data_IF_120242595432
#
_entry.id   IF_120242595432
#
_cell.length_a   1.000
_cell.length_b   1.000
_cell.length_c   1.000
_cell.angle_alpha   90.00
_cell.angle_beta   90.00
_cell.angle_gamma   90.00
#
_symmetry.space_group_name_H-M   'P 1'
#
loop_
_entity.id
_entity.type
_entity.pdbx_description
1 polymer ?
#
# COMPACT_ATOMS: atom_id res chain seq x y z
N UNK A 1 -8.18 -8.84 14.86
CA UNK A 1 -7.03 -9.58 14.13
C UNK A 1 -7.27 -8.28 13.21
N UNK A 2 -6.38 -7.61 12.55
CA UNK A 2 -6.72 -6.55 11.62
C UNK A 2 -7.36 -7.29 10.57
N UNK A 3 -8.00 -6.63 9.62
CA UNK A 3 -8.53 -7.09 7.96
C UNK A 3 -8.08 -6.46 6.99
N UNK A 4 -7.92 -7.34 5.69
CA UNK A 4 -6.98 -6.90 4.41
C UNK A 4 -8.34 -5.73 4.46
N UNK A 5 -8.15 -4.45 3.94
CA UNK A 5 -9.15 -3.57 3.16
C UNK A 5 -9.33 -4.24 1.56
N UNK A 6 -10.34 -3.58 1.38
CA UNK A 6 -10.38 -3.80 -0.17
C UNK A 6 -9.45 -2.68 -0.92
N UNK A 7 -8.80 -3.80 -1.75
CA UNK A 7 -7.45 -3.48 -2.66
C UNK A 7 -7.77 -3.93 -4.18
N UNK A 8 -7.27 -2.91 -5.17
CA UNK A 8 -6.85 -2.99 -6.60
C UNK A 8 -5.27 -2.59 -6.70
N UNK A 9 -5.23 -3.65 -7.48
CA UNK A 9 -3.77 -2.95 -7.95
C UNK A 9 -3.70 -3.15 -9.41
N UNK A 10 -2.53 -3.12 -10.19
CA UNK A 10 -2.10 -2.84 -11.61
C UNK A 10 -0.85 -2.62 -12.07
N UNK A 11 -0.47 -2.93 -12.89
CA UNK A 11 1.27 -2.49 -13.40
C UNK A 11 1.01 -2.21 -14.84
N UNK A 12 2.12 -1.62 -14.98
CA UNK A 12 2.35 -1.14 -16.51
C UNK A 12 3.62 -1.51 -16.61
N UNK A 13 4.11 -0.80 -17.52
CA UNK A 13 5.68 -1.37 -17.97
C UNK A 13 7.02 -0.62 -16.97
N UNK A 14 6.34 0.39 -16.27
CA UNK A 14 6.94 1.05 -15.75
C UNK A 14 6.77 1.60 -14.16
N UNK A 15 5.43 0.98 -13.75
CA UNK A 15 5.02 0.79 -12.81
C UNK A 15 4.38 -0.14 -12.04
N UNK A 16 4.27 -0.25 -11.18
CA UNK A 16 3.33 -1.20 -9.74
C UNK A 16 2.51 -0.20 -9.02
N UNK A 17 1.19 0.20 -9.38
CA UNK A 17 0.49 0.78 -8.86
C UNK A 17 -0.70 0.18 -7.86
N UNK A 18 -0.41 0.41 -6.32
CA UNK A 18 -1.42 -0.39 -5.65
C UNK A 18 -2.71 0.40 -5.00
N UNK A 19 -4.14 0.31 -5.11
CA UNK A 19 -5.27 1.25 -4.38
C UNK A 19 -6.19 0.61 -3.31
N UNK A 20 -5.88 0.85 -2.11
CA UNK A 20 -6.26 0.33 -0.95
C UNK A 20 -7.26 1.27 -0.38
N UNK A 21 -8.76 0.84 0.00
CA UNK A 21 -10.05 1.42 0.98
C UNK A 21 -9.99 1.42 2.27
N UNK A 22 -9.33 2.83 2.68
CA UNK A 22 -8.64 2.52 4.14
C UNK A 22 -9.95 3.62 4.94
N UNK A 23 -11.24 3.13 5.14
CA UNK A 23 -12.11 4.03 5.52
C UNK A 23 -12.16 4.52 7.50
N UNK A 24 -12.44 5.68 7.36
CA UNK A 24 -12.41 6.17 8.90
C UNK A 24 -10.83 6.71 9.01
N UNK A 25 -10.11 6.31 8.76
CA UNK A 25 -8.68 6.88 8.65
C UNK A 25 -8.28 8.02 8.03
N UNK A 26 -7.68 8.55 9.00
CA UNK A 26 -6.74 9.84 8.22
C UNK A 26 -5.96 9.35 7.32
N UNK A 27 -4.97 10.49 6.82
CA UNK A 27 -3.65 10.02 5.82
C UNK A 27 -2.65 10.00 6.70
N UNK A 28 -2.49 10.43 7.66
CA UNK A 28 -1.48 10.80 8.99
C UNK A 28 -1.24 9.27 9.94
N UNK A 29 -2.67 8.69 9.74
CA UNK A 29 -2.75 7.57 10.66
C UNK A 29 -2.75 6.57 10.16
N UNK A 30 -2.49 6.57 8.80
CA UNK A 30 -1.78 4.95 7.99
C UNK A 30 0.03 5.25 7.69
N UNK A 31 0.15 4.15 8.17
CA UNK A 31 1.46 3.44 8.35
C UNK A 31 2.27 3.05 7.17
N UNK A 32 3.03 3.70 6.06
CA UNK A 32 3.33 2.42 4.98
C UNK A 32 4.69 2.49 4.89
N UNK A 33 5.05 0.72 4.24
CA UNK A 33 6.31 1.00 4.61
C UNK A 33 6.73 0.39 3.31
N UNK A 34 7.48 0.24 2.37
CA UNK A 34 8.13 -0.11 1.04
C UNK A 34 9.59 -0.48 1.05
N UNK A 35 9.59 -1.77 0.56
CA UNK A 35 11.08 -2.53 0.34
C UNK A 35 10.90 -3.01 -0.89
N UNK A 36 12.22 -3.38 -1.51
CA UNK A 36 12.03 -4.05 -2.92
C UNK A 36 11.17 -4.79 -3.22
N UNK A 37 11.00 -5.92 -2.70
CA UNK A 37 9.99 -6.82 -2.76
C UNK A 37 9.13 -7.12 -1.71
N UNK A 38 8.56 -5.78 -0.78
CA UNK A 38 7.65 -5.83 0.11
C UNK A 38 7.17 -4.71 -0.36
N UNK A 39 5.89 -4.40 0.09
CA UNK A 39 4.75 -3.18 0.47
C UNK A 39 4.27 -3.52 1.30
N UNK A 40 3.40 -2.82 2.63
CA UNK A 40 2.74 -2.76 3.57
C UNK A 40 2.20 -1.20 3.94
N UNK A 41 0.85 -1.74 4.00
CA UNK A 41 -0.38 -0.64 4.54
C UNK A 41 -0.90 -0.94 5.92
N UNK A 42 -0.43 0.15 6.52
CA UNK A 42 -1.07 -0.53 7.90
C UNK A 42 -2.06 0.75 8.69
N UNK A 43 -3.07 0.68 9.25
CA UNK A 43 -4.39 1.74 9.19
C UNK A 43 -4.96 0.48 11.07
N UNK A 44 -4.08 0.83 11.79
CA UNK A 44 -3.87 0.39 12.94
C UNK A 44 -5.03 1.08 14.06
N UNK A 45 -5.96 -0.11 14.42
CA UNK A 45 -6.34 -1.35 14.63
C UNK A 45 -6.93 -2.48 13.37
N UNK A 46 -7.79 -1.14 12.71
CA UNK A 46 -8.57 -2.19 11.50
C UNK A 46 -7.89 -2.89 10.25
N UNK A 47 -7.18 -2.00 9.65
CA UNK A 47 -6.55 -2.83 8.38
C UNK A 47 -5.06 -3.13 8.13
N UNK A 48 -4.83 -4.15 7.66
CA UNK A 48 -3.37 -4.40 7.38
C UNK A 48 -3.37 -4.80 5.94
N UNK A 49 -2.81 -4.42 5.04
CA UNK A 49 -2.52 -4.82 3.73
C UNK A 49 -0.95 -5.03 3.34
N UNK A 50 -0.52 -6.35 3.13
CA UNK A 50 0.97 -6.83 3.28
C UNK A 50 0.87 -7.47 1.52
N UNK A 51 1.43 -6.94 0.83
CA UNK A 51 1.72 -7.79 -0.72
C UNK A 51 3.38 -7.72 -0.76
N UNK A 52 3.80 -9.08 -0.83
CA UNK A 52 4.76 -9.71 -1.84
C UNK A 52 4.87 -9.41 -3.21
N UNK A 53 5.61 -8.45 -3.95
CA UNK A 53 5.68 -7.77 -5.31
C UNK A 53 6.88 -9.38 -5.90
N UNK A 54 6.17 -9.29 -7.07
CA UNK A 54 6.61 -10.61 -7.93
C UNK A 54 8.07 -10.14 -8.55
N UNK A 55 8.60 -8.70 -8.47
CA UNK A 55 9.82 -7.97 -8.99
C UNK A 55 10.27 -7.41 -8.21
N UNK A 56 11.59 -7.00 -8.07
CA UNK A 56 11.62 -5.55 -7.01
C UNK A 56 11.77 -4.29 -7.84
N UNK A 57 10.79 -3.21 -6.80
CA UNK A 57 10.89 -1.92 -7.19
C UNK A 57 11.85 -1.18 -6.70
N UNK A 58 12.37 0.42 -7.59
CA UNK A 58 12.99 1.41 -6.85
C UNK A 58 12.03 2.14 -5.76
N UNK A 59 12.64 2.11 -4.57
CA UNK A 59 11.86 2.30 -3.83
C UNK A 59 11.89 3.54 -3.32
N UNK A 60 13.10 4.42 -4.03
CA UNK A 60 13.41 5.70 -3.98
C UNK A 60 12.88 6.68 -4.69
N UNK A 61 12.24 6.12 -5.70
CA UNK A 61 10.76 6.72 -6.64
C UNK A 61 9.55 6.29 -6.22
N UNK A 62 9.33 5.38 -5.04
CA UNK A 62 8.27 4.83 -4.82
C UNK A 62 7.63 5.93 -4.25
N UNK A 63 5.84 6.53 -4.40
CA UNK A 63 5.42 7.62 -3.78
C UNK A 63 3.97 7.31 -3.00
N UNK A 64 3.32 7.57 -2.25
CA UNK A 64 1.78 7.69 -1.80
C UNK A 64 1.10 9.06 -1.97
N UNK A 65 -0.21 8.79 -2.46
CA UNK A 65 -0.66 10.21 -2.27
C UNK A 65 -2.31 9.34 -1.91
N UNK A 66 -2.59 10.16 -1.06
CA UNK A 66 -4.60 10.05 -0.37
C UNK A 66 -5.31 10.65 -1.52
N UNK A 67 -6.45 9.53 -1.85
CA UNK A 67 -7.42 9.81 -2.72
C UNK A 67 -8.27 10.75 -2.19
N UNK A 68 -8.74 11.78 -2.32
CA UNK A 68 -9.68 12.77 -1.77
C UNK A 68 -11.03 12.72 -1.69
#
# INVERSE_FOLDING_TARGET
MPVTPNFEWEQTNEHVIVRGEFKGFKPEAIDIFISDLFAKVNAHPTYLLSLDLLHPIIVETSTYTPLL
#
